data_IF_414028363021
#
_entry.id   IF_414028363021
#
_cell.length_a   1.000
_cell.length_b   1.000
_cell.length_c   1.000
_cell.angle_alpha   90.00
_cell.angle_beta   90.00
_cell.angle_gamma   90.00
#
_symmetry.space_group_name_H-M   'P 1'
#
loop_
_entity.id
_entity.type
_entity.pdbx_description
1 polymer ?
#
# COMPACT_ATOMS: atom_id res chain seq x y z
N UNK A 1 80.94 -13.68 -80.65
CA UNK A 1 81.50 -12.38 -81.51
C UNK A 1 80.40 -11.74 -81.78
N UNK A 2 80.65 -10.30 -80.61
CA UNK A 2 80.27 -9.32 -80.27
C UNK A 2 80.36 -8.26 -81.33
N UNK A 3 78.80 -8.00 -82.05
CA UNK A 3 78.85 -6.90 -83.26
C UNK A 3 78.07 -5.99 -82.30
N UNK A 4 79.21 -4.90 -81.58
CA UNK A 4 78.81 -3.25 -80.93
C UNK A 4 78.24 -2.49 -82.64
N UNK A 5 76.96 -2.42 -82.37
CA UNK A 5 76.52 -1.67 -83.23
C UNK A 5 77.17 -0.16 -82.67
N UNK A 6 78.06 0.78 -83.74
CA UNK A 6 79.03 1.86 -83.49
C UNK A 6 77.69 3.03 -84.45
N UNK A 7 76.75 3.46 -84.38
CA UNK A 7 76.55 4.75 -84.38
C UNK A 7 76.95 6.21 -85.29
N UNK A 8 77.07 6.46 -85.98
CA UNK A 8 77.66 7.75 -86.46
C UNK A 8 77.09 8.85 -86.76
N UNK A 9 77.48 10.19 -86.50
CA UNK A 9 76.87 11.03 -86.88
C UNK A 9 78.17 11.98 -87.26
N UNK A 10 77.78 13.03 -87.92
CA UNK A 10 78.82 13.98 -88.36
C UNK A 10 78.19 15.21 -87.92
N UNK A 11 78.85 16.22 -87.56
CA UNK A 11 78.41 17.41 -87.30
C UNK A 11 78.78 18.36 -88.71
N UNK A 12 77.50 19.45 -88.71
CA UNK A 12 77.69 20.07 -89.96
C UNK A 12 78.71 21.31 -89.97
N UNK A 13 79.37 21.88 -89.56
CA UNK A 13 80.02 23.01 -89.34
C UNK A 13 81.48 22.66 -88.83
N UNK A 14 82.37 22.77 -89.77
CA UNK A 14 83.58 22.89 -89.68
C UNK A 14 84.60 22.25 -89.20
N UNK A 15 85.77 21.30 -89.79
CA UNK A 15 86.86 21.09 -89.07
C UNK A 15 87.17 20.06 -88.36
N UNK A 16 87.28 19.03 -89.02
CA UNK A 16 88.33 17.38 -88.46
C UNK A 16 88.47 17.05 -86.99
N UNK A 17 87.47 16.68 -86.43
CA UNK A 17 87.59 16.09 -85.10
C UNK A 17 86.35 15.40 -85.01
N UNK A 18 86.05 14.51 -85.15
CA UNK A 18 84.94 13.34 -84.66
C UNK A 18 85.02 12.73 -83.48
N UNK A 19 84.15 13.44 -82.41
CA UNK A 19 84.66 13.41 -81.07
C UNK A 19 83.43 12.47 -81.07
N UNK A 20 84.27 10.77 -81.08
CA UNK A 20 83.46 9.57 -80.62
C UNK A 20 83.04 9.64 -79.31
N UNK A 21 81.85 10.21 -79.05
CA UNK A 21 81.64 9.93 -77.73
C UNK A 21 80.82 8.54 -77.47
N UNK A 22 81.13 7.74 -76.03
CA UNK A 22 80.71 6.27 -76.02
C UNK A 22 79.24 7.13 -75.57
N UNK A 23 78.33 5.75 -76.12
CA UNK A 23 76.69 6.06 -75.66
C UNK A 23 76.49 6.64 -73.76
N UNK A 24 77.64 5.98 -73.09
CA UNK A 24 77.64 6.23 -71.59
C UNK A 24 78.08 7.77 -71.26
N UNK A 25 79.04 8.30 -72.40
CA UNK A 25 79.63 9.68 -71.94
C UNK A 25 77.90 10.50 -72.78
N UNK A 26 77.86 10.53 -73.23
CA UNK A 26 76.69 11.13 -74.31
C UNK A 26 75.08 11.31 -73.01
N UNK A 27 74.83 10.47 -72.36
CA UNK A 27 73.93 9.98 -71.70
C UNK A 27 74.19 10.84 -70.36
N UNK A 28 75.36 10.82 -69.78
CA UNK A 28 75.85 11.55 -68.87
C UNK A 28 75.93 13.13 -69.03
N UNK A 29 76.22 13.48 -70.37
CA UNK A 29 76.41 14.76 -70.52
C UNK A 29 75.02 15.84 -70.65
N UNK A 30 74.01 14.62 -71.15
CA UNK A 30 72.56 14.91 -70.94
C UNK A 30 72.08 14.99 -70.14
N UNK A 31 72.44 13.88 -68.71
CA UNK A 31 71.89 13.87 -67.48
C UNK A 31 71.93 15.08 -66.99
N UNK A 32 73.24 15.99 -67.04
CA UNK A 32 73.63 17.01 -66.63
C UNK A 32 73.11 18.57 -66.92
N UNK A 33 72.62 18.59 -68.36
CA UNK A 33 71.62 19.62 -69.13
C UNK A 33 70.69 19.46 -69.09
N UNK A 34 69.92 18.74 -68.18
CA UNK A 34 68.33 18.81 -68.17
C UNK A 34 67.93 20.06 -67.32
N UNK A 35 67.08 20.62 -67.28
CA UNK A 35 66.67 21.36 -66.08
C UNK A 35 65.76 21.08 -65.18
N UNK A 36 66.51 20.86 -63.78
CA UNK A 36 66.21 20.12 -62.72
C UNK A 36 64.08 20.72 -62.52
N UNK A 37 63.74 21.40 -63.15
CA UNK A 37 61.79 21.23 -63.06
C UNK A 37 61.44 20.29 -62.60
N UNK A 38 61.61 19.13 -62.34
CA UNK A 38 60.78 18.25 -61.62
C UNK A 38 61.01 17.90 -60.17
N UNK A 39 62.29 18.46 -59.77
CA UNK A 39 63.26 18.39 -58.38
C UNK A 39 61.80 18.22 -57.43
N UNK A 40 61.67 19.74 -57.94
CA UNK A 40 61.04 20.52 -56.79
C UNK A 40 59.75 20.33 -56.33
N UNK A 41 59.33 20.00 -57.69
CA UNK A 41 57.83 19.25 -57.98
C UNK A 41 57.19 18.24 -57.31
N UNK A 42 58.66 17.21 -57.22
CA UNK A 42 58.48 16.22 -56.61
C UNK A 42 58.83 15.82 -54.87
N UNK A 43 59.38 16.95 -54.70
CA UNK A 43 59.83 16.75 -53.02
C UNK A 43 58.74 17.92 -52.68
N UNK A 44 58.06 18.72 -53.59
CA UNK A 44 56.71 19.56 -52.61
C UNK A 44 55.81 18.56 -52.37
N UNK A 45 55.56 17.22 -53.76
CA UNK A 45 54.39 16.68 -53.57
C UNK A 45 54.92 15.68 -52.47
N UNK A 46 56.02 15.19 -52.32
CA UNK A 46 56.52 14.42 -51.25
C UNK A 46 55.88 14.91 -49.38
N UNK A 47 56.61 15.67 -49.56
CA UNK A 47 56.54 17.44 -48.49
C UNK A 47 54.74 17.13 -48.05
N UNK A 48 53.99 17.32 -48.90
CA UNK A 48 52.62 17.69 -48.97
C UNK A 48 52.11 16.35 -48.78
N UNK A 49 52.26 15.00 -49.17
CA UNK A 49 51.88 14.04 -48.86
C UNK A 49 51.92 13.80 -46.71
N UNK A 50 53.07 13.91 -46.77
CA UNK A 50 53.42 14.05 -45.41
C UNK A 50 53.09 14.63 -44.25
N UNK A 51 52.88 16.22 -44.98
CA UNK A 51 51.87 16.56 -44.10
C UNK A 51 50.28 16.27 -43.94
N UNK A 52 50.01 15.94 -45.49
CA UNK A 52 48.60 15.21 -45.14
C UNK A 52 48.57 13.78 -44.22
N UNK A 53 49.52 13.09 -44.48
CA UNK A 53 49.24 12.33 -43.25
C UNK A 53 49.90 12.20 -41.92
N UNK A 54 50.59 13.47 -41.60
CA UNK A 54 50.81 13.83 -40.28
C UNK A 54 49.46 14.63 -39.34
N UNK A 55 48.88 15.44 -41.03
CA UNK A 55 47.42 16.04 -40.04
C UNK A 55 46.25 14.76 -39.78
N UNK A 56 46.12 13.97 -40.95
CA UNK A 56 45.39 12.44 -40.55
C UNK A 56 45.53 12.19 -39.24
N UNK A 57 46.88 11.93 -38.91
CA UNK A 57 47.09 11.42 -37.46
C UNK A 57 46.85 12.11 -36.41
N UNK A 58 47.38 13.71 -36.48
CA UNK A 58 47.03 13.98 -35.45
C UNK A 58 44.86 14.69 -35.82
N UNK A 59 44.13 14.16 -36.66
CA UNK A 59 42.82 13.95 -36.09
C UNK A 59 42.49 12.82 -35.49
N UNK A 60 43.12 11.73 -35.24
CA UNK A 60 42.93 10.48 -34.52
C UNK A 60 43.64 10.21 -33.39
N UNK A 61 44.37 11.24 -33.28
CA UNK A 61 45.21 11.28 -31.59
C UNK A 61 44.26 11.70 -30.82
N UNK A 62 44.21 10.81 -29.65
CA UNK A 62 43.60 10.99 -28.51
C UNK A 62 43.47 11.96 -28.14
N UNK A 63 44.33 12.92 -27.76
CA UNK A 63 44.72 14.27 -27.01
C UNK A 63 43.74 15.40 -28.04
N UNK A 64 43.68 15.50 -29.04
CA UNK A 64 43.51 16.45 -30.28
C UNK A 64 41.62 16.27 -29.51
N UNK A 65 41.30 17.86 -30.01
CA UNK A 65 39.97 18.02 -30.11
C UNK A 65 38.36 16.94 -30.99
N UNK A 66 39.56 17.10 -32.06
CA UNK A 66 38.62 15.85 -32.49
C UNK A 66 38.72 14.59 -32.43
N UNK A 67 39.51 14.17 -31.86
CA UNK A 67 40.09 12.80 -31.32
C UNK A 67 39.13 12.38 -29.58
N UNK A 68 38.88 13.50 -28.98
CA UNK A 68 38.14 13.67 -28.02
C UNK A 68 37.05 13.01 -28.14
N UNK A 69 36.48 13.99 -29.25
CA UNK A 69 34.83 14.26 -29.77
C UNK A 69 34.69 12.33 -30.28
N UNK A 70 35.38 11.85 -31.41
CA UNK A 70 35.78 10.73 -31.76
C UNK A 70 35.30 9.76 -30.78
N UNK A 71 36.26 9.91 -29.65
CA UNK A 71 36.51 8.93 -28.06
C UNK A 71 35.10 9.08 -27.64
N UNK A 72 34.54 9.96 -27.57
CA UNK A 72 33.31 10.52 -26.62
C UNK A 72 32.22 9.53 -27.39
N UNK A 73 32.01 10.09 -28.77
CA UNK A 73 31.00 9.29 -29.56
C UNK A 73 31.29 7.74 -30.02
N UNK A 74 32.38 7.08 -29.37
CA UNK A 74 32.69 5.63 -29.56
C UNK A 74 32.17 5.30 -28.27
N UNK A 75 32.41 6.28 -27.20
CA UNK A 75 31.66 5.39 -25.71
C UNK A 75 30.43 5.77 -25.91
N UNK A 76 29.34 6.84 -26.32
CA UNK A 76 28.24 7.00 -26.67
C UNK A 76 27.55 5.97 -27.38
N UNK A 77 28.48 5.04 -28.86
CA UNK A 77 27.85 4.07 -29.39
C UNK A 77 27.67 3.26 -28.56
N UNK A 78 29.13 2.72 -27.69
CA UNK A 78 29.07 1.62 -27.12
C UNK A 78 28.27 1.25 -26.05
N UNK A 79 27.79 2.43 -25.15
CA UNK A 79 27.05 2.29 -24.32
C UNK A 79 25.31 2.19 -24.55
N UNK A 80 24.93 3.08 -25.97
CA UNK A 80 24.13 2.95 -26.39
C UNK A 80 23.73 1.49 -26.80
N UNK A 81 24.82 0.64 -27.61
CA UNK A 81 24.64 -0.88 -27.95
C UNK A 81 24.55 -1.98 -26.62
N UNK A 82 24.79 -1.33 -25.30
CA UNK A 82 25.20 -2.10 -24.65
C UNK A 82 23.75 -1.45 -23.43
N UNK A 83 22.91 -1.16 -23.35
CA UNK A 83 21.64 -0.17 -23.05
C UNK A 83 20.56 -1.26 -23.96
N UNK A 84 20.99 -1.12 -25.26
CA UNK A 84 19.78 -1.93 -26.35
C UNK A 84 20.05 -3.60 -25.70
N UNK A 85 21.10 -4.19 -25.79
CA UNK A 85 21.28 -5.42 -24.92
C UNK A 85 20.84 -5.66 -23.61
N UNK A 86 20.58 -5.02 -22.68
CA UNK A 86 19.93 -5.09 -21.91
C UNK A 86 18.34 -5.36 -21.53
N UNK A 87 17.81 -4.22 -22.68
CA UNK A 87 16.73 -3.91 -23.01
C UNK A 87 15.97 -5.21 -23.45
N UNK A 88 17.34 -5.61 -24.46
CA UNK A 88 16.39 -6.75 -25.30
C UNK A 88 16.66 -7.92 -24.26
N UNK A 89 17.91 -8.03 -23.45
CA UNK A 89 17.45 -9.39 -22.50
C UNK A 89 16.38 -9.22 -21.68
N UNK A 90 16.00 -7.92 -20.77
CA UNK A 90 14.67 -7.71 -19.94
C UNK A 90 13.23 -7.91 -20.88
N UNK A 91 13.14 -7.64 -22.56
CA UNK A 91 12.49 -8.37 -23.26
C UNK A 91 12.16 -9.59 -23.04
N UNK A 92 13.42 -10.44 -23.22
CA UNK A 92 13.53 -11.74 -23.82
C UNK A 92 13.68 -12.42 -22.20
N UNK A 93 13.66 -12.13 -21.32
CA UNK A 93 13.32 -12.47 -20.10
C UNK A 93 11.71 -12.51 -20.21
N UNK A 94 11.08 -13.92 -20.19
CA UNK A 94 9.75 -14.44 -20.30
C UNK A 94 8.88 -13.51 -19.28
N UNK A 95 8.07 -12.56 -20.08
CA UNK A 95 6.66 -12.45 -19.26
C UNK A 95 6.69 -13.70 -18.15
N UNK A 96 6.85 -13.78 -17.47
CA UNK A 96 6.56 -14.85 -16.14
C UNK A 96 4.83 -14.98 -15.96
N UNK A 97 4.35 -15.63 -16.15
CA UNK A 97 2.86 -15.80 -16.12
C UNK A 97 2.63 -15.79 -14.63
N UNK A 98 3.85 -15.62 -13.56
CA UNK A 98 3.36 -15.33 -12.09
C UNK A 98 2.69 -13.63 -12.75
N UNK A 99 3.23 -13.08 -13.01
CA UNK A 99 2.31 -11.45 -13.07
C UNK A 99 1.11 -11.87 -12.69
N UNK A 100 0.46 -12.60 -13.59
CA UNK A 100 -1.38 -12.58 -13.49
C UNK A 100 -1.93 -12.53 -12.49
N UNK A 101 -1.50 -13.76 -11.98
CA UNK A 101 -1.57 -14.21 -10.20
C UNK A 101 -1.08 -14.08 -9.27
N UNK A 102 -0.48 -12.68 -9.33
CA UNK A 102 0.10 -11.61 -8.24
C UNK A 102 -0.64 -10.68 -8.27
N UNK A 103 -0.99 -10.67 -9.58
CA UNK A 103 -1.64 -9.01 -10.13
C UNK A 103 -3.59 -9.06 -9.20
N UNK A 104 -3.93 -10.90 -10.30
CA UNK A 104 -5.50 -10.84 -9.48
C UNK A 104 -5.19 -11.19 -7.81
N UNK A 105 -4.46 -11.89 -6.71
CA UNK A 105 -4.04 -11.93 -5.71
C UNK A 105 -4.11 -10.02 -4.88
N UNK A 106 -3.59 -9.61 -5.58
CA UNK A 106 -2.86 -8.24 -4.80
C UNK A 106 -4.37 -7.49 -5.18
N UNK A 107 -5.22 -7.65 -6.41
CA UNK A 107 -6.92 -7.07 -6.79
C UNK A 107 -7.75 -7.76 -5.88
N UNK A 108 -7.47 -8.46 -4.82
CA UNK A 108 -8.09 -9.73 -3.94
C UNK A 108 -7.98 -9.22 -2.62
N UNK A 109 -6.99 -8.71 -2.27
CA UNK A 109 -6.23 -8.38 -1.09
C UNK A 109 -7.12 -6.95 -1.10
N UNK A 110 -6.85 -6.23 -2.18
CA UNK A 110 -7.60 -4.59 -2.05
C UNK A 110 -8.99 -4.69 -1.91
N UNK A 111 -9.50 -5.79 -2.26
CA UNK A 111 -10.90 -5.72 -2.38
C UNK A 111 -11.72 -5.79 -0.79
N UNK A 112 -10.88 -7.03 -0.65
CA UNK A 112 -11.22 -7.71 0.72
C UNK A 112 -11.05 -6.26 2.10
N UNK A 113 -9.98 -6.03 1.65
CA UNK A 113 -9.18 -5.52 2.51
C UNK A 113 -9.75 -4.02 2.71
N UNK A 114 -10.70 -3.94 1.83
CA UNK A 114 -11.37 -2.15 1.55
C UNK A 114 -12.52 -2.23 2.36
N UNK A 115 -13.41 -0.90 2.76
CA UNK A 115 -14.90 -1.01 3.73
C UNK A 115 -15.68 -1.60 2.70
N UNK A 116 -15.70 -1.51 1.69
CA UNK A 116 -16.75 -1.57 0.32
C UNK A 116 -16.84 -3.07 -0.19
N UNK A 117 -15.62 -3.85 -0.08
CA UNK A 117 -15.45 -5.29 -0.22
C UNK A 117 -15.44 -6.10 1.22
N UNK A 118 -15.30 -5.15 2.07
CA UNK A 118 -15.45 -6.18 3.12
C UNK A 118 -17.33 -5.99 4.03
N UNK A 119 -17.64 -5.20 3.43
CA UNK A 119 -19.27 -5.40 3.54
C UNK A 119 -19.84 -6.17 2.14
N UNK A 120 -19.26 -6.38 1.46
CA UNK A 120 -20.06 -7.30 0.36
C UNK A 120 -19.38 -8.62 1.00
N UNK A 121 -18.35 -8.59 1.14
CA UNK A 121 -17.92 -10.39 2.10
C UNK A 121 -18.77 -10.20 3.04
N UNK A 122 -18.66 -9.67 3.78
CA UNK A 122 -19.82 -10.13 5.08
C UNK A 122 -21.20 -10.17 4.61
N UNK A 123 -22.01 -9.35 3.45
CA UNK A 123 -23.35 -9.58 3.50
C UNK A 123 -23.27 -11.22 2.55
N UNK A 124 -22.27 -11.45 1.85
CA UNK A 124 -22.60 -12.82 1.64
C UNK A 124 -22.46 -14.13 2.31
N UNK A 125 -21.21 -13.90 3.32
CA UNK A 125 -21.34 -14.76 4.31
C UNK A 125 -22.83 -14.77 4.71
N UNK A 126 -23.18 -13.62 5.28
CA UNK A 126 -24.26 -13.92 6.10
C UNK A 126 -25.89 -14.54 5.14
N UNK A 127 -25.85 -14.62 3.92
CA UNK A 127 -26.68 -15.06 2.67
C UNK A 127 -26.66 -16.23 2.76
N UNK A 128 -25.36 -17.08 2.76
CA UNK A 128 -24.80 -18.21 3.09
C UNK A 128 -25.26 -18.74 3.92
N UNK A 129 -24.86 -18.43 5.55
CA UNK A 129 -25.47 -18.77 6.62
C UNK A 129 -26.94 -18.53 6.86
N UNK A 130 -27.66 -17.74 6.15
CA UNK A 130 -29.32 -18.28 5.83
C UNK A 130 -29.48 -19.25 5.18
N UNK A 131 -28.67 -19.80 3.96
CA UNK A 131 -28.99 -20.99 2.68
C UNK A 131 -28.81 -22.06 3.86
N UNK A 132 -27.70 -21.90 4.38
CA UNK A 132 -27.70 -23.43 5.52
C UNK A 132 -28.31 -23.42 6.27
N UNK A 133 -28.86 -22.22 6.89
CA UNK A 133 -30.26 -22.39 8.17
C UNK A 133 -31.37 -23.10 7.62
N UNK A 134 -31.78 -22.47 6.55
CA UNK A 134 -32.92 -23.23 5.75
C UNK A 134 -33.00 -24.55 5.22
N UNK A 135 -31.85 -25.09 4.86
CA UNK A 135 -31.45 -26.48 4.58
C UNK A 135 -31.77 -26.98 6.09
N UNK A 136 -31.21 -26.57 6.99
CA UNK A 136 -31.30 -27.44 7.84
C UNK A 136 -32.53 -27.78 8.60
N UNK A 137 -33.11 -26.18 8.60
CA UNK A 137 -34.73 -26.25 9.00
C UNK A 137 -35.68 -27.34 7.97
N UNK A 138 -35.29 -27.58 7.24
CA UNK A 138 -35.91 -28.17 5.93
C UNK A 138 -35.86 -30.05 6.27
N UNK A 139 -34.23 -30.46 6.46
CA UNK A 139 -33.70 -31.78 6.86
C UNK A 139 -34.83 -32.16 8.18
N UNK A 140 -34.56 -30.86 9.38
CA UNK A 140 -35.38 -31.29 10.62
C UNK A 140 -36.83 -31.40 10.08
N UNK A 141 -37.56 -30.74 9.49
CA UNK A 141 -39.07 -30.97 9.01
C UNK A 141 -38.92 -32.99 8.50
N UNK A 142 -38.18 -32.80 7.99
CA UNK A 142 -38.00 -34.14 7.05
C UNK A 142 -37.95 -35.29 8.17
N UNK A 143 -37.02 -35.23 9.19
CA UNK A 143 -36.65 -36.25 10.22
C UNK A 143 -38.04 -36.12 11.17
N UNK A 144 -38.74 -35.18 11.29
CA UNK A 144 -39.83 -35.15 12.33
C UNK A 144 -40.77 -35.83 11.23
N UNK A 145 -41.06 -35.76 10.21
CA UNK A 145 -42.15 -36.51 9.34
C UNK A 145 -41.96 -38.07 8.89
N UNK A 146 -40.66 -38.28 8.97
CA UNK A 146 -40.24 -39.77 9.10
C UNK A 146 -40.47 -40.44 10.34
N UNK A 147 -40.02 -39.61 11.17
CA UNK A 147 -40.38 -40.21 13.25
C UNK A 147 -41.91 -40.34 13.25
N UNK A 148 -43.28 -39.47 12.53
CA UNK A 148 -44.46 -39.67 12.65
C UNK A 148 -44.82 -40.89 11.53
N UNK A 149 -44.45 -41.17 10.65
CA UNK A 149 -44.63 -42.27 10.00
C UNK A 149 -44.47 -43.47 10.75
N UNK A 150 -43.02 -43.55 11.12
CA UNK A 150 -42.86 -45.12 12.36
C UNK A 150 -43.85 -45.02 13.35
N UNK A 151 -43.97 -44.12 14.11
CA UNK A 151 -45.23 -44.07 15.54
C UNK A 151 -46.46 -44.23 14.69
N UNK A 152 -47.01 -44.01 13.18
CA UNK A 152 -48.18 -44.45 12.86
C UNK A 152 -48.13 -45.71 12.52
N UNK A 153 -46.62 -46.69 12.60
CA UNK A 153 -46.75 -48.25 12.23
C UNK A 153 -46.92 -48.79 13.12
N UNK A 154 -46.41 -48.13 14.51
CA UNK A 154 -46.24 -48.89 15.98
C UNK A 154 -47.70 -48.97 16.26
N UNK A 155 -48.37 -48.27 16.25
CA UNK A 155 -49.92 -48.20 16.28
C UNK A 155 -51.12 -48.93 15.96
N UNK A 156 -50.65 -49.87 14.85
CA UNK A 156 -51.63 -51.23 14.55
C UNK A 156 -51.24 -52.38 14.51
N UNK A 157 -50.87 -52.92 16.12
CA UNK A 157 -50.95 -54.50 16.35
C UNK A 157 -51.71 -54.60 17.34
N UNK A 158 -52.57 -56.23 17.24
CA UNK A 158 -53.20 -56.94 18.16
C UNK A 158 -54.60 -56.71 19.02
N UNK A 159 -55.75 -56.72 18.82
CA UNK A 159 -56.62 -56.91 19.76
C UNK A 159 -56.57 -58.50 19.55
N UNK A 160 -56.60 -59.30 20.56
CA UNK A 160 -57.36 -60.57 21.61
C UNK A 160 -58.44 -60.61 21.53
N UNK A 161 -59.43 -61.64 21.17
CA UNK A 161 -60.64 -61.88 21.68
C UNK A 161 -60.78 -63.28 22.83
N UNK A 162 -61.38 -62.92 23.90
CA UNK A 162 -61.59 -63.72 24.99
C UNK A 162 -63.28 -64.13 24.84
N UNK A 163 -63.85 -65.23 24.57
CA UNK A 163 -65.04 -65.96 24.58
C UNK A 163 -64.94 -66.81 25.98
N UNK A 164 -65.87 -66.08 27.01
CA UNK A 164 -66.36 -67.09 27.96
C UNK A 164 -67.36 -68.35 27.67
N UNK A 165 -66.62 -69.28 28.59
CA UNK A 165 -67.44 -70.58 28.40
C UNK A 165 -67.32 -71.06 30.29
N UNK A 166 -67.98 -70.98 31.10
CA UNK A 166 -68.03 -71.80 32.50
C UNK A 166 -68.89 -72.89 32.11
N UNK A 167 -68.38 -73.65 32.68
CA UNK A 167 -68.69 -75.30 33.22
C UNK A 167 -67.24 -75.87 33.85
N UNK A 168 -68.05 -76.68 35.11
CA UNK A 168 -67.08 -77.38 35.75
C UNK A 168 -66.02 -76.45 37.53
N UNK A 169 -67.12 -76.15 38.62
CA UNK A 169 -65.86 -74.75 38.71
C UNK A 169 -65.37 -75.11 39.87
N UNK A 170 -64.50 -76.51 40.53
CA UNK A 170 -64.45 -76.82 41.23
C UNK A 170 -62.90 -78.08 40.91
N UNK A 171 -63.30 -79.09 39.50
CA UNK A 171 -62.40 -79.36 38.71
C UNK A 171 -60.94 -78.05 38.34
N UNK A 172 -61.58 -77.01 37.51
CA UNK A 172 -61.17 -76.32 36.77
C UNK A 172 -60.21 -75.51 37.87
N UNK A 173 -60.70 -75.19 39.23
CA UNK A 173 -59.85 -74.78 40.35
C UNK A 173 -58.46 -75.39 40.46
N UNK A 174 -58.57 -76.17 40.83
CA UNK A 174 -57.65 -77.30 41.68
C UNK A 174 -56.50 -77.26 39.98
N UNK A 175 -56.83 -77.29 38.65
CA UNK A 175 -56.26 -77.24 37.34
C UNK A 175 -55.66 -76.08 37.00
N UNK A 176 -56.74 -75.00 37.56
CA UNK A 176 -55.98 -73.41 37.61
C UNK A 176 -54.98 -72.75 38.60
N UNK A 177 -55.17 -73.70 39.82
CA UNK A 177 -53.65 -73.77 40.81
C UNK A 177 -52.49 -74.24 40.22
N UNK A 178 -52.96 -75.54 40.03
CA UNK A 178 -51.52 -75.88 39.00
C UNK A 178 -51.13 -75.48 38.15
N UNK A 179 -51.98 -74.92 36.91
CA UNK A 179 -51.77 -73.92 36.00
C UNK A 179 -51.02 -72.45 36.30
N UNK A 180 -51.40 -71.96 37.25
CA UNK A 180 -51.24 -70.55 38.25
C UNK A 180 -49.62 -70.71 38.39
N UNK A 181 -49.64 -72.20 39.15
CA UNK A 181 -48.14 -72.46 39.49
C UNK A 181 -47.31 -72.45 38.84
N UNK A 182 -47.49 -72.88 37.55
CA UNK A 182 -46.51 -73.46 36.67
C UNK A 182 -46.78 -72.04 35.70
N UNK A 183 -47.24 -71.19 35.71
CA UNK A 183 -47.47 -70.00 34.91
C UNK A 183 -46.38 -68.98 35.80
N UNK A 184 -46.37 -69.69 37.32
CA UNK A 184 -45.77 -68.35 37.97
C UNK A 184 -44.25 -68.74 38.16
N UNK A 185 -44.11 -69.89 38.08
CA UNK A 185 -42.70 -70.48 37.62
C UNK A 185 -42.00 -70.15 36.53
N UNK A 186 -42.95 -70.46 35.19
CA UNK A 186 -42.48 -70.23 34.25
C UNK A 186 -42.21 -68.50 34.23
N UNK A 187 -43.09 -67.07 34.56
CA UNK A 187 -43.22 -65.93 34.96
C UNK A 187 -42.10 -65.53 35.77
N UNK A 188 -41.63 -66.29 36.36
CA UNK A 188 -40.13 -65.86 37.22
C UNK A 188 -39.09 -66.30 36.26
N UNK A 189 -39.40 -67.36 35.86
CA UNK A 189 -37.97 -67.80 34.82
C UNK A 189 -37.35 -66.79 33.52
N UNK A 190 -38.86 -66.35 33.34
CA UNK A 190 -38.59 -65.10 32.46
C UNK A 190 -38.31 -63.96 32.57
N UNK A 191 -38.42 -63.48 33.95
CA UNK A 191 -38.56 -62.36 34.48
C UNK A 191 -36.56 -62.35 34.72
N UNK A 192 -36.37 -63.54 35.31
CA UNK A 192 -34.69 -63.79 35.89
C UNK A 192 -33.92 -63.65 34.23
N UNK A 193 -34.49 -64.51 33.41
CA UNK A 193 -33.55 -64.36 31.97
C UNK A 193 -33.71 -62.98 31.30
N UNK A 194 -34.74 -61.88 31.49
CA UNK A 194 -34.95 -61.04 30.74
C UNK A 194 -33.34 -59.82 31.78
N UNK A 195 -33.79 -60.34 33.03
CA UNK A 195 -32.61 -59.49 34.14
C UNK A 195 -31.33 -59.52 33.28
N UNK A 196 -31.09 -61.27 33.48
CA UNK A 196 -29.90 -61.66 32.72
C UNK A 196 -29.04 -60.76 31.41
N UNK A 197 -30.17 -60.76 30.53
CA UNK A 197 -30.28 -60.23 29.52
C UNK A 197 -29.93 -58.59 29.58
N UNK A 198 -30.45 -57.74 30.21
CA UNK A 198 -30.77 -56.24 30.60
C UNK A 198 -29.11 -56.06 31.53
N UNK A 199 -28.85 -56.93 31.81
CA UNK A 199 -27.28 -57.27 32.83
C UNK A 199 -26.11 -57.07 32.10
N UNK A 200 -25.91 -58.21 30.94
CA UNK A 200 -25.33 -58.75 29.99
C UNK A 200 -25.56 -57.73 28.67
N UNK A 201 -26.53 -56.50 28.16
CA UNK A 201 -26.70 -55.85 27.64
C UNK A 201 -25.70 -54.50 28.31
N UNK A 202 -26.02 -53.85 29.02
CA UNK A 202 -25.64 -52.80 30.15
C UNK A 202 -23.78 -53.11 29.89
N UNK A 203 -23.53 -54.25 30.60
CA UNK A 203 -22.03 -54.47 30.27
C UNK A 203 -21.58 -54.38 29.11
N UNK A 204 -21.83 -54.54 27.82
CA UNK A 204 -21.65 -54.61 26.77
C UNK A 204 -21.34 -53.08 26.55
N UNK A 205 -22.22 -52.27 26.56
CA UNK A 205 -22.48 -50.82 26.25
C UNK A 205 -21.47 -50.18 27.18
N UNK A 206 -20.95 -50.59 28.82
CA UNK A 206 -20.29 -50.41 29.45
C UNK A 206 -18.83 -50.56 28.59
N UNK A 207 -18.61 -51.56 28.19
CA UNK A 207 -17.44 -52.07 27.05
C UNK A 207 -17.16 -51.40 25.76
N UNK A 208 -18.71 -50.71 24.95
CA UNK A 208 -18.16 -50.15 24.20
C UNK A 208 -17.85 -48.71 24.30
N UNK A 209 -18.28 -48.13 25.70
CA UNK A 209 -18.29 -46.96 26.12
C UNK A 209 -16.83 -46.64 26.61
N UNK A 210 -16.19 -47.25 26.79
CA UNK A 210 -14.77 -47.53 27.24
C UNK A 210 -13.94 -47.35 25.56
N UNK A 211 -14.03 -48.14 25.21
CA UNK A 211 -13.74 -48.38 23.55
C UNK A 211 -13.89 -47.25 23.04
N UNK A 212 -14.85 -46.56 22.78
CA UNK A 212 -15.14 -45.23 22.43
C UNK A 212 -14.27 -43.96 23.03
N UNK A 213 -14.07 -44.02 24.65
CA UNK A 213 -13.38 -42.93 25.25
C UNK A 213 -11.64 -43.25 24.89
N UNK A 214 -10.86 -44.42 24.85
CA UNK A 214 -9.73 -44.71 24.54
C UNK A 214 -10.10 -43.97 22.88
N UNK A 215 -11.03 -43.97 22.20
CA UNK A 215 -10.23 -43.85 20.40
C UNK A 215 -10.67 -42.42 20.70
N UNK A 216 -11.63 -41.99 21.71
CA UNK A 216 -11.73 -39.96 21.51
C UNK A 216 -10.70 -39.81 22.18
N UNK A 217 -10.11 -40.07 23.14
CA UNK A 217 -8.61 -39.87 23.62
C UNK A 217 -7.51 -39.55 22.23
N UNK A 218 -7.36 -40.86 21.93
CA UNK A 218 -6.01 -41.06 20.94
C UNK A 218 -6.49 -39.80 19.78
N UNK A 219 -8.12 -39.65 19.55
CA UNK A 219 -8.02 -38.81 18.38
C UNK A 219 -7.53 -37.24 18.79
N UNK A 220 -7.61 -36.92 20.27
CA UNK A 220 -7.53 -35.84 20.62
C UNK A 220 -6.15 -35.20 20.65
N UNK A 221 -5.44 -36.58 21.41
CA UNK A 221 -3.66 -36.46 21.33
C UNK A 221 -3.04 -36.02 19.76
N UNK A 222 -3.94 -37.12 18.87
CA UNK A 222 -3.36 -36.50 17.34
C UNK A 222 -3.70 -35.15 16.86
N UNK A 223 -5.02 -34.64 17.04
CA UNK A 223 -5.05 -33.44 16.98
C UNK A 223 -4.18 -32.18 17.53
N UNK A 224 -3.70 -32.91 18.68
CA UNK A 224 -2.93 -31.66 19.54
C UNK A 224 -1.45 -31.81 19.23
N UNK A 225 -1.31 -33.27 18.29
CA UNK A 225 0.56 -32.96 17.77
C UNK A 225 0.28 -32.69 16.34
N UNK A 226 -0.71 -32.58 15.49
CA UNK A 226 -1.00 -31.98 14.37
C UNK A 226 -1.24 -30.51 14.85
N UNK A 227 -1.66 -29.67 15.72
CA UNK A 227 -1.52 -28.27 15.42
C UNK A 227 -0.10 -27.85 16.49
N UNK A 228 0.53 -28.65 16.97
CA UNK A 228 1.97 -28.38 17.38
C UNK A 228 2.60 -28.27 16.51
N UNK A 229 3.02 -29.79 15.47
CA UNK A 229 3.87 -29.25 14.59
C UNK A 229 3.44 -28.16 13.55
N UNK A 230 1.94 -27.63 13.28
CA UNK A 230 1.46 -26.61 12.41
C UNK A 230 1.99 -25.33 13.16
N UNK A 231 2.10 -24.84 14.31
CA UNK A 231 2.60 -24.14 15.26
C UNK A 231 3.72 -24.04 14.45
N UNK A 232 4.36 -24.46 14.78
CA UNK A 232 6.03 -25.27 14.61
C UNK A 232 6.48 -24.26 12.99
N UNK A 233 5.70 -25.10 12.67
CA UNK A 233 5.90 -24.74 10.51
C UNK A 233 6.05 -23.40 10.57
N UNK A 234 4.29 -22.53 11.30
CA UNK A 234 4.15 -21.11 11.13
C UNK A 234 5.04 -20.41 11.47
N UNK A 235 5.51 -20.77 12.67
CA UNK A 235 6.53 -19.92 13.14
C UNK A 235 7.96 -19.92 12.55
N UNK A 236 8.30 -20.81 12.08
CA UNK A 236 9.34 -20.93 10.75
C UNK A 236 9.01 -20.03 9.80
N UNK A 237 8.34 -20.14 9.00
CA UNK A 237 7.58 -19.41 8.31
C UNK A 237 8.11 -17.68 8.04
N UNK A 238 7.23 -17.39 9.57
CA UNK A 238 7.36 -16.03 10.07
C UNK A 238 8.97 -15.44 10.15
N UNK A 239 9.76 -16.54 10.80
CA UNK A 239 11.09 -16.18 11.01
C UNK A 239 11.83 -16.24 9.86
N UNK A 240 11.34 -16.48 8.80
CA UNK A 240 12.08 -16.87 7.50
C UNK A 240 11.98 -15.64 6.73
N UNK A 241 10.20 -15.02 6.90
CA UNK A 241 9.83 -13.82 6.13
C UNK A 241 10.60 -12.36 6.60
N UNK A 242 10.59 -12.70 8.01
CA UNK A 242 11.58 -11.38 9.11
C UNK A 242 13.03 -11.44 8.10
N UNK A 243 13.88 -12.97 8.29
CA UNK A 243 14.82 -12.28 7.69
C UNK A 243 14.89 -12.46 6.45
N UNK A 244 14.02 -12.34 5.49
CA UNK A 244 14.29 -12.02 4.25
C UNK A 244 14.19 -10.80 4.09
N UNK A 245 13.02 -10.05 4.57
CA UNK A 245 12.51 -8.69 4.46
C UNK A 245 13.89 -8.13 5.18
N UNK A 246 14.73 -8.67 6.05
CA UNK A 246 16.00 -7.43 6.74
C UNK A 246 16.88 -7.42 5.71
N UNK A 247 16.59 -8.97 4.89
CA UNK A 247 17.50 -8.52 3.75
C UNK A 247 17.92 -7.75 2.46
N UNK A 248 16.57 -8.00 1.81
CA UNK A 248 15.87 -6.97 0.98
C UNK A 248 15.89 -5.10 1.68
N UNK A 249 15.37 -4.84 2.70
CA UNK A 249 15.89 -3.76 3.41
C UNK A 249 17.32 -3.16 3.48
N UNK A 250 18.20 -4.27 4.00
CA UNK A 250 19.44 -3.50 3.61
C UNK A 250 20.26 -3.98 2.44
N UNK A 251 19.79 -4.51 1.08
CA UNK A 251 20.35 -4.34 -0.07
C UNK A 251 19.91 -3.02 -0.86
N UNK A 252 18.30 -2.87 -0.56
CA UNK A 252 17.55 -1.52 -0.62
C UNK A 252 18.81 -0.27 -0.49
N UNK A 253 19.36 0.05 1.07
CA UNK A 253 19.81 1.02 1.65
C UNK A 253 21.43 1.47 0.71
N UNK A 254 21.62 0.26 1.02
CA UNK A 254 23.02 -0.26 -0.24
C UNK A 254 22.78 0.57 -1.33
N UNK A 255 21.90 0.01 -2.22
CA UNK A 255 21.77 0.47 -3.42
C UNK A 255 21.36 1.71 -3.55
N UNK A 256 20.56 2.46 -2.39
CA UNK A 256 19.89 4.05 -2.34
C UNK A 256 21.76 4.88 -2.35
N UNK A 257 22.28 4.05 -1.35
CA UNK A 257 23.52 4.82 -0.89
C UNK A 257 24.41 4.71 -2.09
N UNK A 258 24.44 3.83 -2.87
CA UNK A 258 25.55 3.77 -3.84
C UNK A 258 25.11 4.78 -5.31
N UNK A 259 23.33 4.94 -5.17
CA UNK A 259 23.08 5.91 -6.29
C UNK A 259 23.23 7.34 -5.60
N UNK A 260 22.84 7.22 -4.65
CA UNK A 260 23.35 9.30 -4.06
C UNK A 260 24.92 9.33 -4.56
N UNK A 261 25.74 8.73 -3.81
CA UNK A 261 27.03 8.71 -4.02
C UNK A 261 27.38 8.97 -5.23
N UNK A 262 26.98 8.54 -6.53
CA UNK A 262 26.77 8.20 -7.78
C UNK A 262 26.41 9.88 -8.35
N UNK A 263 25.39 10.00 -7.80
CA UNK A 263 24.35 11.47 -8.33
C UNK A 263 25.45 13.06 -7.40
N UNK A 264 26.14 12.74 -6.23
CA UNK A 264 27.13 13.88 -5.76
C UNK A 264 28.33 13.20 -6.38
N UNK A 265 28.96 12.20 -6.89
CA UNK A 265 30.18 12.23 -8.04
C UNK A 265 29.86 13.17 -9.12
N UNK A 266 28.12 13.11 -10.10
CA UNK A 266 28.54 13.60 -11.09
C UNK A 266 28.09 15.07 -10.95
N UNK A 267 27.72 15.47 -9.80
CA UNK A 267 27.58 17.21 -9.45
C UNK A 267 28.60 17.25 -9.39
N UNK A 268 30.01 17.09 -8.56
CA UNK A 268 31.55 17.54 -8.51
C UNK A 268 32.08 17.66 -9.41
N UNK A 269 32.11 16.91 -10.31
CA UNK A 269 32.57 16.66 -12.32
C UNK A 269 32.08 17.88 -12.86
N UNK A 270 30.55 18.24 -12.65
CA UNK A 270 29.98 19.16 -13.06
C UNK A 270 30.55 20.45 -12.50
N UNK A 271 30.14 20.32 -11.54
CA UNK A 271 30.85 21.46 -10.69
C UNK A 271 32.14 22.07 -10.87
N UNK A 272 33.37 21.12 -11.11
CA UNK A 272 34.20 21.20 -11.64
C UNK A 272 34.61 21.95 -13.04
N UNK A 273 33.77 21.59 -14.44
CA UNK A 273 33.38 22.03 -15.57
C UNK A 273 33.21 23.63 -15.05
N UNK A 274 31.80 23.88 -14.91
CA UNK A 274 32.03 24.81 -14.19
C UNK A 274 32.54 26.02 -14.13
N UNK A 275 33.29 25.56 -13.01
CA UNK A 275 34.53 26.48 -12.52
C UNK A 275 35.66 26.55 -13.24
N UNK A 276 35.91 25.20 -14.26
CA UNK A 276 36.36 25.77 -15.30
C UNK A 276 36.51 26.62 -16.46
N UNK A 277 35.39 26.45 -16.72
CA UNK A 277 34.38 27.45 -18.06
C UNK A 277 34.45 28.56 -17.58
N UNK A 278 34.39 28.91 -16.13
CA UNK A 278 34.20 30.48 -15.73
C UNK A 278 35.49 30.63 -16.05
N UNK A 279 36.44 30.34 -15.21
CA UNK A 279 37.97 30.82 -15.46
C UNK A 279 38.55 30.98 -16.69
N UNK A 280 37.52 30.53 -17.82
CA UNK A 280 38.22 30.68 -19.15
C UNK A 280 37.43 31.85 -19.69
N UNK A 281 36.41 31.86 -19.38
CA UNK A 281 35.67 33.39 -19.70
C UNK A 281 35.45 34.35 -18.97
N UNK A 282 36.52 34.34 -17.29
CA UNK A 282 37.20 35.30 -17.15
C UNK A 282 38.62 35.78 -18.07
N UNK A 283 39.12 34.93 -18.14
CA UNK A 283 40.40 35.30 -19.20
C UNK A 283 40.14 35.82 -20.32
N UNK A 284 39.23 35.19 -20.82
CA UNK A 284 38.92 36.15 -21.93
C UNK A 284 38.45 36.96 -22.04
N UNK A 285 37.37 37.49 -20.99
CA UNK A 285 37.03 38.67 -20.70
C UNK A 285 38.11 39.40 -19.82
N UNK A 286 39.10 39.17 -19.56
CA UNK A 286 40.28 40.03 -18.69
C UNK A 286 41.47 40.73 -20.26
N UNK A 287 41.74 39.43 -21.32
CA UNK A 287 42.24 39.56 -22.43
C UNK A 287 41.71 40.78 -23.59
N UNK A 288 40.02 40.74 -23.40
CA UNK A 288 39.55 41.70 -24.20
C UNK A 288 39.19 43.40 -23.81
N UNK A 289 39.47 42.91 -21.86
CA UNK A 289 39.11 44.30 -21.25
C UNK A 289 40.75 45.28 -21.67
N UNK A 290 41.56 44.19 -21.32
CA UNK A 290 43.31 44.65 -21.86
C UNK A 290 43.84 45.31 -23.21
N UNK A 291 42.83 44.59 -24.34
CA UNK A 291 42.96 45.38 -25.25
C UNK A 291 43.13 47.19 -25.90
N UNK A 292 43.97 47.89 -26.00
CA UNK A 292 44.14 48.70 -25.99
C UNK A 292 42.93 49.65 -26.49
N UNK A 293 41.99 49.16 -27.58
CA UNK A 293 41.10 49.34 -28.09
C UNK A 293 40.11 50.03 -27.13
N UNK A 294 39.48 48.90 -25.97
CA UNK A 294 38.29 48.68 -24.66
C UNK A 294 38.66 48.66 -23.77
N UNK A 295 39.45 49.20 -23.11
CA UNK A 295 39.79 49.73 -21.95
C UNK A 295 39.18 50.86 -21.43
N UNK A 296 39.41 51.96 -22.14
CA UNK A 296 38.54 52.67 -22.06
C UNK A 296 36.90 52.95 -21.75
N UNK A 297 36.63 52.20 -22.65
CA UNK A 297 34.94 52.02 -22.58
C UNK A 297 34.91 50.82 -21.34
N UNK A 298 35.18 49.90 -20.79
CA UNK A 298 35.28 49.23 -19.74
C UNK A 298 35.42 49.85 -18.43
N UNK A 299 36.46 51.21 -18.36
CA UNK A 299 36.30 51.29 -17.44
C UNK A 299 35.54 53.45 -17.27
N UNK A 300 34.69 53.37 -17.95
CA UNK A 300 34.09 54.40 -18.39
C UNK A 300 32.43 53.29 -17.51
N UNK A 301 32.07 52.48 -18.67
CA UNK A 301 31.37 51.36 -18.00
C UNK A 301 30.91 50.81 -16.55
N UNK A 302 32.53 50.59 -15.51
CA UNK A 302 32.55 50.31 -14.74
C UNK A 302 32.42 51.79 -13.52
N UNK A 303 32.39 52.88 -14.02
CA UNK A 303 32.44 54.18 -13.00
C UNK A 303 30.81 54.11 -13.04
N UNK A 304 30.01 53.62 -14.32
CA UNK A 304 28.55 54.23 -14.35
C UNK A 304 27.71 53.24 -13.75
N UNK A 305 28.19 51.54 -13.55
CA UNK A 305 27.41 50.46 -12.93
C UNK A 305 27.95 51.07 -11.44
N UNK A 306 28.89 51.75 -11.10
CA UNK A 306 29.61 51.80 -9.46
C UNK A 306 28.72 52.96 -8.96
N UNK A 307 28.11 54.10 -9.74
CA UNK A 307 27.36 55.44 -9.13
C UNK A 307 25.86 54.32 -9.30
N UNK A 308 25.67 54.27 -10.37
CA UNK A 308 24.22 53.50 -10.35
C UNK A 308 23.66 52.49 -8.75
N UNK A 309 24.91 51.59 -8.69
CA UNK A 309 24.81 50.77 -7.10
C UNK A 309 25.08 52.02 -6.09
N UNK A 310 25.77 52.78 -6.07
CA UNK A 310 25.62 54.03 -5.22
C UNK A 310 24.50 54.45 -4.55
N UNK A 311 23.50 55.05 -5.99
CA UNK A 311 22.27 55.32 -5.89
C UNK A 311 21.09 54.42 -5.55
N UNK A 312 21.65 52.88 -5.81
CA UNK A 312 20.26 51.77 -5.43
C UNK A 312 20.90 51.72 -3.87
N UNK A 313 22.10 51.26 -3.21
CA UNK A 313 22.49 51.60 -1.92
C UNK A 313 21.93 52.30 -1.14
N UNK A 314 22.12 53.97 -1.29
CA UNK A 314 21.87 54.99 -0.81
C UNK A 314 20.02 54.78 -0.88
N UNK A 315 19.15 54.45 -1.56
CA UNK A 315 17.67 54.30 -1.73
C UNK A 315 17.56 53.22 -0.93
N UNK A 316 18.68 51.94 -0.77
CA UNK A 316 17.86 50.82 0.53
C UNK A 316 18.19 52.13 1.76
N UNK A 317 19.53 52.09 2.15
CA UNK A 317 19.47 52.67 3.28
C UNK A 317 17.97 53.75 3.58
N UNK A 318 18.02 54.81 3.23
CA UNK A 318 17.12 55.49 3.08
C UNK A 318 15.71 54.81 3.46
N UNK A 319 14.87 53.69 2.91
CA UNK A 319 14.10 52.68 2.56
C UNK A 319 14.42 51.98 4.46
N UNK A 320 15.53 51.82 4.78
CA UNK A 320 15.63 50.87 6.00
C UNK A 320 15.56 51.89 7.23
N UNK A 321 16.13 52.87 7.22
CA UNK A 321 15.93 53.83 8.15
C UNK A 321 14.53 54.45 8.17
N UNK A 322 13.87 54.39 7.41
CA UNK A 322 12.19 55.12 7.09
C UNK A 322 11.16 53.27 7.47
N UNK A 323 12.02 52.61 7.79
CA UNK A 323 11.36 51.83 8.81
C UNK A 323 11.70 51.50 9.80
N UNK A 324 12.34 51.54 10.41
CA UNK A 324 13.57 51.71 11.40
C UNK A 324 12.30 52.99 12.31
N UNK A 325 11.83 54.11 11.89
CA UNK A 325 11.65 55.41 12.43
C UNK A 325 10.46 54.95 12.74
N UNK A 326 9.57 54.36 11.57
CA UNK A 326 8.57 53.68 11.63
C UNK A 326 8.01 52.91 12.88
N UNK A 327 8.96 52.09 13.11
CA UNK A 327 8.92 50.55 13.77
C UNK A 327 9.28 51.75 15.31
N UNK A 328 10.17 52.45 15.57
CA UNK A 328 10.51 53.82 16.82
C UNK A 328 8.68 54.14 17.37
N UNK A 329 8.07 54.56 16.03
CA UNK A 329 7.35 55.39 16.23
C UNK A 329 5.96 54.45 16.80
N UNK A 330 5.90 53.25 16.25
CA UNK A 330 5.07 52.74 16.68
C UNK A 330 5.36 51.86 18.35
N UNK A 331 6.72 51.50 18.53
CA UNK A 331 6.91 51.38 20.27
C UNK A 331 6.64 52.40 20.91
N UNK A 332 6.98 53.69 20.75
CA UNK A 332 6.67 54.67 21.99
C UNK A 332 4.90 54.73 21.68
N UNK A 333 4.37 55.24 20.99
CA UNK A 333 3.01 54.85 20.90
C UNK A 333 1.99 53.73 21.68
N UNK A 334 2.86 52.17 21.50
CA UNK A 334 2.47 51.17 22.04
C UNK A 334 2.69 51.13 23.44
N UNK A 335 4.17 52.05 23.74
CA UNK A 335 4.61 51.71 25.64
C UNK A 335 3.32 53.31 25.71
N UNK A 336 3.43 54.08 25.35
CA UNK A 336 2.15 55.30 25.57
C UNK A 336 0.71 54.58 26.08
N UNK A 337 0.42 53.59 25.06
CA UNK A 337 -1.06 53.20 25.51
C UNK A 337 -1.00 51.97 26.51
N UNK A 338 0.02 51.59 26.89
CA UNK A 338 0.32 49.85 28.26
C UNK A 338 0.48 51.43 29.73
N UNK A 339 0.98 52.64 29.49
CA UNK A 339 0.79 53.45 30.16
C UNK A 339 -0.31 53.73 30.82
N UNK A 340 -0.69 54.50 29.78
CA UNK A 340 -2.57 54.61 29.55
C UNK A 340 -3.36 53.49 30.10
N UNK A 341 -3.32 52.42 29.87
CA UNK A 341 -3.87 51.38 30.38
C UNK A 341 -3.97 50.92 31.75
N UNK A 342 -2.66 50.99 32.81
CA UNK A 342 -2.06 51.07 33.64
C UNK A 342 -3.05 52.16 34.73
N UNK A 343 -2.92 53.05 33.60
CA UNK A 343 -3.66 54.19 35.14
C UNK A 343 -5.36 53.90 34.30
N UNK A 344 -5.90 53.38 33.82
CA UNK A 344 -7.17 52.85 33.54
C UNK A 344 -7.42 52.29 34.77
N UNK A 345 -6.45 50.56 34.88
CA UNK A 345 -6.80 50.08 35.93
C UNK A 345 -6.47 50.45 37.33
N UNK A 346 -5.57 51.09 37.73
CA UNK A 346 -5.28 51.60 38.77
C UNK A 346 -6.86 52.53 39.21
N UNK A 347 -7.17 53.49 38.11
CA UNK A 347 -8.65 53.78 38.39
C UNK A 347 -9.68 52.40 38.60
N UNK A 348 -9.75 51.64 38.24
CA UNK A 348 -10.91 50.62 38.14
C UNK A 348 -10.56 50.18 39.30
N UNK A 349 -9.16 49.77 40.08
CA UNK A 349 -9.07 49.30 41.57
C UNK A 349 -9.64 50.00 42.68
N UNK A 350 -9.20 51.33 42.11
CA UNK A 350 -9.48 52.23 43.08
C UNK A 350 -10.88 52.54 43.37
N UNK A 351 -12.01 52.65 42.12
CA UNK A 351 -13.53 52.67 42.20
C UNK A 351 -14.02 51.37 42.73
N UNK A 352 -13.67 49.94 42.46
CA UNK A 352 -13.35 48.95 42.97
C UNK A 352 -13.67 48.66 44.68
N UNK A 353 -12.62 49.16 45.08
CA UNK A 353 -11.80 49.34 46.52
C UNK A 353 -13.27 50.30 47.14
N UNK A 354 -13.47 51.69 46.57
CA UNK A 354 -14.45 52.48 47.33
C UNK A 354 -15.94 51.62 47.37
N UNK A 355 -16.26 51.41 46.16
CA UNK A 355 -17.66 50.27 46.13
C UNK A 355 -17.67 49.13 47.13
N UNK A 356 -16.11 48.12 47.53
CA UNK A 356 -16.53 47.17 48.57
C UNK A 356 -16.22 47.72 49.58
N UNK A 357 -15.74 48.92 50.23
CA UNK A 357 -15.79 49.81 51.32
C UNK A 357 -17.26 50.10 51.55
N UNK A 358 -18.13 50.96 50.47
CA UNK A 358 -19.52 51.34 50.61
C UNK A 358 -20.02 49.61 51.21
N UNK A 359 -20.12 48.60 50.67
CA UNK A 359 -20.94 46.90 50.55
C UNK A 359 -20.39 46.99 52.18
N UNK A 360 -19.62 46.91 52.83
CA UNK A 360 -18.83 46.61 53.78
C UNK A 360 -19.66 47.38 55.15
N UNK A 361 -19.52 48.62 54.68
CA UNK A 361 -20.66 49.63 56.19
C UNK A 361 -22.08 49.68 55.48
N UNK A 362 -22.65 48.95 54.35
CA UNK A 362 -24.04 48.09 54.61
C UNK A 362 -24.43 47.14 55.47
N UNK A 363 -23.11 46.32 55.30
CA UNK A 363 -23.38 45.09 55.70
C UNK A 363 -23.55 45.31 57.51
N UNK A 364 -22.89 46.33 57.92
CA UNK A 364 -22.91 46.62 59.43
C UNK A 364 -24.22 47.22 60.25
N UNK A 365 -25.06 47.29 59.29
CA UNK A 365 -25.94 47.85 59.63
C UNK A 365 -27.59 47.38 60.13
N UNK A 366 -27.94 46.33 59.25
CA UNK A 366 -28.95 45.10 58.96
C UNK A 366 -28.35 44.04 59.76
N UNK A 367 -28.26 43.68 60.84
CA UNK A 367 -28.90 42.27 62.37
C UNK A 367 -30.55 42.87 62.52
N UNK A 368 -31.50 42.17 61.28
CA UNK A 368 -32.80 42.24 61.80
C UNK A 368 -33.00 40.93 61.82
N UNK A 369 -33.99 40.18 62.86
CA UNK A 369 -34.07 39.13 63.45
C UNK A 369 -35.86 38.72 62.85
N UNK A 370 -35.83 37.67 61.99
CA UNK A 370 -37.08 37.79 61.37
C UNK A 370 -36.99 35.75 61.29
N UNK A 371 -37.54 35.00 62.21
CA UNK A 371 -38.30 34.03 62.01
C UNK A 371 -39.11 33.82 61.08
N UNK A 372 -39.41 33.76 60.00
CA UNK A 372 -40.45 33.29 58.60
C UNK A 372 -39.75 32.77 57.89
N UNK A 373 -40.74 31.84 57.53
CA UNK A 373 -40.67 30.83 56.11
C UNK A 373 -40.03 31.34 54.89
N UNK A 374 -39.33 31.15 54.31
CA UNK A 374 -39.22 30.82 52.74
C UNK A 374 -38.53 30.12 52.24
N UNK A 375 -39.39 29.49 51.56
CA UNK A 375 -39.38 28.30 50.62
C UNK A 375 -38.46 28.96 49.10
N UNK A 376 -36.98 28.92 49.43
CA UNK A 376 -36.51 29.51 48.28
C UNK A 376 -35.24 28.00 47.93
N UNK A 377 -35.21 27.31 47.04
CA UNK A 377 -33.98 26.24 46.90
C UNK A 377 -32.85 27.34 46.21
N UNK A 378 -31.72 26.70 46.99
CA UNK A 378 -30.33 26.51 46.85
C UNK A 378 -30.03 26.97 45.26
N UNK A 379 -30.30 27.12 44.45
CA UNK A 379 -29.77 26.95 42.88
C UNK A 379 -28.37 27.63 43.14
N UNK A 380 -27.06 27.10 43.07
CA UNK A 380 -25.96 27.26 43.07
C UNK A 380 -25.72 27.29 41.54
N UNK A 381 -24.98 28.23 40.88
CA UNK A 381 -24.92 28.71 39.73
C UNK A 381 -24.06 27.81 39.09
N UNK A 382 -24.22 27.69 37.62
CA UNK A 382 -23.40 26.86 36.62
C UNK A 382 -22.13 27.69 36.58
N UNK A 383 -20.71 26.83 36.22
CA UNK A 383 -19.66 27.30 36.48
C UNK A 383 -19.22 26.34 34.84
N UNK A 384 -18.98 26.97 33.80
CA UNK A 384 -18.66 25.89 32.44
C UNK A 384 -16.99 26.76 33.23
N UNK A 385 -16.35 25.24 33.33
CA UNK A 385 -14.82 24.74 33.21
C UNK A 385 -14.39 23.45 32.28
N UNK A 386 -13.55 23.93 31.03
CA UNK A 386 -12.92 22.98 30.74
C UNK A 386 -12.33 21.89 31.21
N UNK A 387 -12.65 20.77 31.18
CA UNK A 387 -12.06 19.53 31.85
C UNK A 387 -10.95 19.26 30.80
N UNK A 388 -9.61 18.82 31.86
CA UNK A 388 -8.76 18.70 31.42
C UNK A 388 -8.37 17.59 32.26
N UNK A 389 -8.19 16.18 32.00
CA UNK A 389 -7.60 14.96 32.50
C UNK A 389 -7.07 15.43 33.83
N UNK A 390 -7.34 14.03 34.87
CA UNK A 390 -6.76 13.37 35.62
C UNK A 390 -7.65 12.40 36.29
N UNK A 391 -7.13 10.97 36.67
CA UNK A 391 -7.50 9.94 37.38
C UNK A 391 -7.46 10.18 38.76
N UNK A 392 -8.49 9.54 39.95
CA UNK A 392 -8.76 8.93 41.07
C UNK A 392 -9.39 8.39 41.10
N UNK A 393 -9.16 6.70 41.13
CA UNK A 393 -9.81 5.62 41.40
C UNK A 393 -10.51 5.69 43.09
N UNK A 394 -11.41 5.61 43.60
CA UNK A 394 -11.44 4.46 44.84
C UNK A 394 -13.12 4.97 45.04
N UNK A 395 -13.39 3.50 45.57
CA UNK A 395 -15.35 2.74 45.62
C UNK A 395 -16.71 3.27 46.13
N UNK A 396 -17.68 4.17 45.86
CA UNK A 396 -18.60 3.75 46.99
C UNK A 396 -19.57 2.42 46.51
N UNK A 397 -19.41 1.37 47.42
CA UNK A 397 -20.29 0.59 47.48
C UNK A 397 -21.70 1.27 47.75
N UNK A 398 -22.78 1.07 47.02
CA UNK A 398 -23.92 1.55 47.19
C UNK A 398 -24.87 -0.19 47.05
N UNK A 399 -24.82 -1.10 48.50
CA UNK A 399 -25.53 -1.90 48.15
C UNK A 399 -26.81 -2.09 47.39
N UNK A 400 -27.46 -2.22 46.67
CA UNK A 400 -28.29 -2.78 45.80
C UNK A 400 -28.29 -4.35 45.77
N UNK A 401 -29.80 -4.41 46.69
CA UNK A 401 -30.47 -5.53 46.28
C UNK A 401 -30.46 -6.93 45.59
N UNK A 402 -29.98 -8.27 45.49
CA UNK A 402 -29.53 -9.05 44.33
C UNK A 402 -30.78 -9.21 43.62
N UNK A 403 -31.14 -9.04 42.30
CA UNK A 403 -31.82 -9.00 41.13
C UNK A 403 -31.61 -10.53 40.95
N UNK A 404 -33.05 -11.14 41.07
CA UNK A 404 -32.77 -12.68 40.61
C UNK A 404 -32.64 -12.76 39.28
N UNK A 405 -31.15 -13.81 39.18
CA UNK A 405 -30.33 -14.43 38.40
C UNK A 405 -31.18 -15.08 36.66
N UNK A 406 -32.19 -15.56 36.88
CA UNK A 406 -32.87 -15.91 35.37
C UNK A 406 -34.17 -15.25 35.22
N UNK A 407 -34.13 -13.93 34.79
CA UNK A 407 -35.45 -13.37 34.72
C UNK A 407 -34.70 -12.60 33.21
N UNK A 408 -35.23 -12.58 31.64
CA UNK A 408 -34.88 -11.96 30.66
C UNK A 408 -35.58 -10.71 30.91
N UNK A 409 -34.44 -9.49 30.31
CA UNK A 409 -34.50 -8.03 30.86
C UNK A 409 -35.71 -7.43 30.50
N UNK A 410 -36.26 -6.63 30.89
CA UNK A 410 -37.80 -5.94 30.01
C UNK A 410 -37.27 -5.55 28.95
N UNK A 411 -36.42 -4.97 28.60
CA UNK A 411 -35.74 -4.74 27.42
C UNK A 411 -35.83 -5.51 26.12
N UNK A 412 -35.23 -7.15 26.14
CA UNK A 412 -35.36 -8.08 25.46
C UNK A 412 -36.75 -8.58 25.51
N UNK A 413 -37.96 -8.32 25.98
CA UNK A 413 -38.92 -8.71 25.75
C UNK A 413 -39.76 -7.95 25.28
N UNK A 414 -39.61 -6.16 24.72
CA UNK A 414 -39.71 -5.11 24.21
C UNK A 414 -39.36 -5.30 22.88
N UNK A 415 -37.81 -5.81 22.41
CA UNK A 415 -37.75 -5.72 21.60
C UNK A 415 -37.98 -7.27 20.52
N UNK A 416 -38.04 -8.50 21.50
CA UNK A 416 -39.43 -9.21 20.81
C UNK A 416 -40.58 -8.81 20.25
N UNK A 417 -41.24 -8.28 21.65
CA UNK A 417 -42.79 -7.84 20.44
C UNK A 417 -42.63 -6.38 19.21
N UNK A 418 -41.69 -6.26 19.36
CA UNK A 418 -41.10 -5.15 18.13
C UNK A 418 -41.08 -5.83 16.74
N UNK A 419 -40.14 -7.11 16.81
CA UNK A 419 -39.92 -8.45 16.04
C UNK A 419 -41.27 -8.81 15.35
N UNK A 420 -42.28 -9.23 15.95
CA UNK A 420 -43.10 -9.58 16.13
C UNK A 420 -44.17 -8.95 15.05
N UNK A 421 -44.21 -7.35 15.22
CA UNK A 421 -45.10 -5.86 14.74
C UNK A 421 -44.54 -5.70 13.07
N UNK A 422 -42.91 -6.05 12.92
CA UNK A 422 -42.61 -5.91 11.47
C UNK A 422 -42.60 -6.67 10.71
N UNK A 423 -43.20 -6.45 9.67
CA UNK A 423 -43.43 -7.40 8.49
C UNK A 423 -42.65 -8.25 7.78
N UNK A 424 -42.84 -9.70 8.25
CA UNK A 424 -42.21 -10.61 8.16
C UNK A 424 -41.17 -10.69 6.96
N UNK A 425 -39.95 -10.69 6.65
CA UNK A 425 -39.35 -9.88 5.47
C UNK A 425 -39.40 -11.05 4.25
N UNK A 426 -39.76 -11.85 4.31
CA UNK A 426 -39.60 -13.45 3.29
C UNK A 426 -40.96 -14.42 2.81
N UNK A 427 -41.17 -14.07 1.73
CA UNK A 427 -41.19 -15.56 0.65
C UNK A 427 -41.12 -15.27 -0.65
N UNK A 428 -39.71 -16.10 -0.68
CA UNK A 428 -39.89 -16.02 -2.19
C UNK A 428 -38.42 -15.98 -2.96
N UNK A 429 -37.44 -16.82 -4.00
CA UNK A 429 -36.43 -16.73 -4.90
C UNK A 429 -36.22 -15.09 -5.35
N UNK A 430 -37.69 -14.31 -5.62
CA UNK A 430 -37.57 -13.44 -6.17
C UNK A 430 -37.29 -12.03 -5.42
N UNK A 431 -37.79 -12.09 -3.69
CA UNK A 431 -37.62 -11.16 -2.68
C UNK A 431 -35.86 -10.95 -2.55
N UNK A 432 -35.19 -11.94 -2.89
CA UNK A 432 -33.65 -11.97 -2.35
C UNK A 432 -33.06 -11.30 -3.02
N UNK A 433 -33.08 -11.67 -4.68
CA UNK A 433 -32.67 -10.93 -5.61
C UNK A 433 -33.27 -9.00 -5.85
N UNK A 434 -34.46 -9.25 -5.60
CA UNK A 434 -34.69 -7.33 -5.51
C UNK A 434 -34.41 -6.56 -4.55
N UNK A 435 -34.35 -7.44 -3.49
CA UNK A 435 -33.23 -6.65 -2.68
C UNK A 435 -31.28 -6.27 -2.71
N UNK A 436 -30.99 -7.80 -3.33
CA UNK A 436 -29.62 -7.07 -4.26
C UNK A 436 -30.15 -6.34 -5.13
N UNK A 437 -30.74 -6.23 -5.64
CA UNK A 437 -30.76 -5.14 -6.81
C UNK A 437 -30.91 -3.64 -6.00
N UNK A 438 -31.82 -3.70 -5.47
CA UNK A 438 -32.59 -2.40 -4.45
C UNK A 438 -31.34 -1.51 -3.92
N UNK A 439 -30.24 -2.43 -2.92
CA UNK A 439 -28.63 -2.13 -2.17
C UNK A 439 -28.27 -1.92 -3.41
N UNK A 440 -28.02 -2.95 -4.28
CA UNK A 440 -26.73 -2.30 -5.41
C UNK A 440 -27.32 -1.31 -6.19
N UNK A 441 -27.79 -0.96 -6.88
CA UNK A 441 -28.42 0.24 -7.16
C UNK A 441 -28.42 1.32 -6.22
N UNK A 442 -28.55 1.38 -5.06
CA UNK A 442 -28.06 2.53 -4.48
C UNK A 442 -26.75 2.91 -3.74
N UNK A 443 -26.16 1.68 -4.14
CA UNK A 443 -24.65 1.94 -3.79
C UNK A 443 -23.69 2.23 -5.13
N UNK A 444 -24.84 1.88 -5.92
CA UNK A 444 -23.93 2.84 -7.65
C UNK A 444 -23.87 4.37 -7.67
N UNK A 445 -24.89 4.10 -7.30
CA UNK A 445 -25.68 5.91 -7.27
C UNK A 445 -24.41 6.94 -6.09
N UNK A 446 -24.30 5.74 -5.46
CA UNK A 446 -22.99 6.88 -4.45
C UNK A 446 -21.55 6.58 -4.82
N UNK A 447 -21.27 5.86 -5.29
CA UNK A 447 -19.79 5.48 -6.27
C UNK A 447 -19.71 6.48 -7.43
N UNK A 448 -18.67 6.87 -7.18
CA UNK A 448 -17.42 7.94 -8.05
C UNK A 448 -17.08 6.89 -9.32
N UNK A 449 -17.01 5.77 -9.22
CA UNK A 449 -16.53 4.95 -10.36
C UNK A 449 -16.96 4.02 -10.73
N UNK A 450 -18.38 4.30 -11.69
CA UNK A 450 -19.54 3.23 -12.02
C UNK A 450 -19.63 2.26 -12.75
N UNK A 451 -18.65 2.58 -13.61
CA UNK A 451 -18.21 1.74 -14.84
C UNK A 451 -17.50 0.10 -14.20
N UNK A 452 -16.90 -0.08 -13.39
CA UNK A 452 -16.14 -1.18 -12.78
C UNK A 452 -17.65 -1.49 -11.45
N UNK A 453 -18.45 -0.74 -11.09
CA UNK A 453 -19.48 -1.72 -10.46
C UNK A 453 -20.26 -2.03 -10.61
N UNK A 454 -20.73 -1.44 -12.12
CA UNK A 454 -21.96 -1.95 -13.60
C UNK A 454 -21.77 -3.30 -13.75
N UNK A 455 -20.21 -3.74 -13.52
CA UNK A 455 -20.02 -4.99 -14.32
C UNK A 455 -20.04 -6.00 -13.29
N UNK A 456 -20.03 -5.87 -12.25
CA UNK A 456 -20.19 -7.03 -10.75
C UNK A 456 -21.87 -7.44 -11.06
N UNK A 457 -22.58 -6.25 -10.93
CA UNK A 457 -23.83 -6.36 -11.21
C UNK A 457 -24.18 -6.88 -12.42
N UNK A 458 -24.23 -6.49 -13.95
CA UNK A 458 -24.42 -7.53 -14.85
C UNK A 458 -23.55 -8.78 -14.77
N UNK A 459 -22.77 -9.26 -14.23
CA UNK A 459 -22.12 -10.41 -13.99
C UNK A 459 -22.94 -11.76 -12.90
N UNK A 460 -23.62 -10.68 -12.05
CA UNK A 460 -24.83 -11.40 -11.02
C UNK A 460 -26.03 -11.58 -11.76
N UNK A 461 -26.34 -10.59 -12.38
CA UNK A 461 -27.44 -11.01 -13.43
C UNK A 461 -27.76 -12.19 -14.52
N UNK A 462 -26.47 -12.08 -14.95
CA UNK A 462 -25.83 -13.25 -15.75
C UNK A 462 -25.69 -14.24 -15.45
N UNK A 463 -24.99 -14.32 -14.37
CA UNK A 463 -24.99 -15.83 -13.69
C UNK A 463 -26.62 -16.65 -12.85
N UNK A 464 -27.00 -15.75 -12.46
CA UNK A 464 -28.82 -15.97 -11.99
C UNK A 464 -29.49 -15.77 -12.82
N UNK A 465 -29.58 -15.51 -14.01
CA UNK A 465 -30.30 -15.88 -15.20
C UNK A 465 -31.29 -14.72 -14.99
N UNK A 466 -31.05 -13.61 -14.30
CA UNK A 466 -31.73 -12.66 -14.20
C UNK A 466 -32.22 -11.61 -15.41
N UNK A 467 -31.87 -11.68 -16.32
CA UNK A 467 -31.61 -10.55 -17.96
C UNK A 467 -32.91 -10.40 -17.69
N UNK A 468 -33.24 -8.88 -18.02
CA UNK A 468 -34.59 -8.13 -18.50
C UNK A 468 -34.86 -8.62 -19.94
N UNK A 469 -36.04 -9.45 -19.87
CA UNK A 469 -36.53 -9.65 -20.91
C UNK A 469 -38.49 -9.76 -20.64
N UNK A 470 -38.61 -9.66 -19.39
CA UNK A 470 -40.32 -9.15 -18.96
C UNK A 470 -40.50 -8.01 -17.65
N UNK A 471 -40.05 -6.67 -18.78
CA UNK A 471 -41.00 -5.95 -18.37
C UNK A 471 -41.47 -4.92 -19.58
N UNK A 472 -42.74 -5.64 -19.64
CA UNK A 472 -43.76 -4.72 -21.10
C UNK A 472 -43.38 -3.62 -20.03
N UNK A 473 -43.17 -2.29 -20.83
CA UNK A 473 -43.96 -1.02 -20.20
C UNK A 473 -45.51 -0.88 -20.62
N UNK A 474 -46.43 -0.93 -20.61
CA UNK A 474 -47.59 0.24 -20.32
C UNK A 474 -47.54 1.14 -19.85
#
# INVERSE_FOLDING_TARGET
MTQSKVHYCRNPSSGLSNLILHKTEWERITRQTKPQENRLEQENKYLQALIEQSRAWMKNWPDTVEGCIAKAEKKKKNQRARELATIKEFANRKIVKNNEEVIEQARQQIFEGSCYGNKLVSALHESKDQEEREAQINFKKEIKQKEKEQEQKKTKTVTFCTFDLDKDSDIMKEQRKCIEVENSKTNKEMFEKQKEEEAKAKEKQKQADITDAQLMKRLLELEHEAETKMKLVEKQALDQCATEYKKTKDELAKWEADYVAKIEACRKEQEQLNCQIKQVHERVIKEYRESSKMKNNFDATKQLQLEKKKIFDDFLAKYIKRGEDRAAKKERKNAEKKKQDRKNNKTIADINKSMAEAVNQRQGVNKCYCDRQCYITKSEKPRIMKKATRDAIEPEVRAAKPLPYFGPQRKLLADLRRREKEPSPWSGTNSIHMLFFKNAEKTLNECKNKIPARKVIDEYNKYNGLNRTTFNYD
#
